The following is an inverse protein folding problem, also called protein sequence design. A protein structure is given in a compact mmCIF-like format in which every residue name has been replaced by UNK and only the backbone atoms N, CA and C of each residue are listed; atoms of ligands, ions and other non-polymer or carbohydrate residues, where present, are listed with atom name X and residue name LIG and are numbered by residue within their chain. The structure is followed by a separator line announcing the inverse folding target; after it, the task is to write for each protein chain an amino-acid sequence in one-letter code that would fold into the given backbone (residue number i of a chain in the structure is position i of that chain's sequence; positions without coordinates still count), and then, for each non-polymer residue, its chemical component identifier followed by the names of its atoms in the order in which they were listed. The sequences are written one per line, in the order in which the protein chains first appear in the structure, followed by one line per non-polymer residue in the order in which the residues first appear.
data_IF_940523973677
#
_entry.id   IF_940523973677
#
_cell.length_a   1.000
_cell.length_b   1.000
_cell.length_c   1.000
_cell.angle_alpha   90.00
_cell.angle_beta   90.00
_cell.angle_gamma   90.00
#
_symmetry.space_group_name_H-M   'P 1'
#
loop_
_entity.id
_entity.type
_entity.pdbx_description
1 polymer ?
#
# COMPACT_ATOMS: atom_id res chain seq x y z
N UNK A 1 -10.76 -40.33 -19.67
CA UNK A 1 -10.06 -38.77 -20.23
C UNK A 1 -10.57 -37.81 -18.84
N UNK A 2 -11.54 -37.69 -18.04
CA UNK A 2 -12.10 -36.87 -17.12
C UNK A 2 -11.29 -36.93 -16.13
N UNK A 3 -10.50 -37.98 -16.09
CA UNK A 3 -9.91 -37.94 -14.25
C UNK A 3 -8.60 -36.90 -14.56
N UNK A 4 -7.86 -37.38 -15.46
CA UNK A 4 -6.61 -36.82 -16.27
C UNK A 4 -6.77 -35.02 -16.19
N UNK A 5 -7.98 -34.87 -16.55
CA UNK A 5 -7.80 -33.42 -17.19
C UNK A 5 -8.35 -32.31 -15.79
N UNK A 6 -8.97 -33.23 -14.74
CA UNK A 6 -9.37 -32.79 -13.10
C UNK A 6 -7.71 -32.61 -12.45
N UNK A 7 -7.04 -33.73 -12.70
CA UNK A 7 -5.78 -33.79 -12.28
C UNK A 7 -4.73 -32.74 -12.69
N UNK A 8 -4.90 -32.49 -13.92
CA UNK A 8 -3.96 -31.52 -14.57
C UNK A 8 -4.67 -30.03 -14.36
N UNK A 9 -6.20 -30.14 -14.48
CA UNK A 9 -6.94 -28.11 -13.79
C UNK A 9 -6.50 -27.88 -12.37
N UNK A 10 -6.04 -29.23 -11.00
CA UNK A 10 -5.92 -28.98 -10.25
C UNK A 10 -4.33 -28.97 -9.94
N UNK A 11 -3.35 -28.93 -10.97
CA UNK A 11 -2.09 -28.68 -10.98
C UNK A 11 -1.83 -27.22 -11.30
N UNK A 12 -2.86 -26.09 -12.12
CA UNK A 12 -2.89 -25.34 -12.75
C UNK A 12 -3.26 -24.06 -11.07
N UNK A 13 -3.70 -24.12 -10.42
CA UNK A 13 -4.08 -23.34 -9.34
C UNK A 13 -3.38 -22.90 -8.42
N UNK A 14 -1.56 -22.97 -8.42
CA UNK A 14 -1.21 -22.85 -7.18
C UNK A 14 -0.08 -21.61 -7.41
N UNK A 15 -0.28 -21.35 -8.69
CA UNK A 15 0.91 -20.32 -9.24
C UNK A 15 0.79 -18.84 -7.84
N UNK A 16 1.61 -18.15 -6.96
CA UNK A 16 1.69 -17.38 -6.13
C UNK A 16 1.74 -15.84 -7.67
N UNK A 17 0.64 -15.20 -6.93
CA UNK A 17 -0.03 -13.70 -8.06
C UNK A 17 0.81 -12.90 -6.71
N UNK A 18 1.33 -11.74 -7.09
CA UNK A 18 1.45 -10.29 -6.91
C UNK A 18 0.08 -9.80 -7.45
N UNK A 19 -0.72 -8.66 -6.67
CA UNK A 19 -1.52 -7.36 -7.21
C UNK A 19 -1.16 -6.64 -6.68
N UNK A 20 -1.15 -5.31 -7.64
CA UNK A 20 -0.56 -3.90 -7.01
C UNK A 20 -1.77 -2.88 -7.37
N UNK A 21 -1.62 -1.90 -6.79
CA UNK A 21 -2.37 -0.54 -6.96
C UNK A 21 -1.78 0.49 -6.25
N UNK A 22 -2.14 1.61 -7.27
CA UNK A 22 -1.26 2.79 -6.81
C UNK A 22 -2.34 4.23 -6.74
N UNK A 23 -2.48 4.94 -5.70
CA UNK A 23 -2.83 5.80 -4.89
C UNK A 23 -2.16 7.30 -4.99
N UNK A 24 -2.84 8.49 -4.77
CA UNK A 24 -2.35 9.52 -4.82
C UNK A 24 -3.02 10.40 -3.76
N UNK A 25 -2.12 11.19 -2.73
CA UNK A 25 -2.95 11.88 -2.09
C UNK A 25 -2.09 13.62 -1.42
N UNK A 26 -2.47 14.53 -1.47
CA UNK A 26 -1.80 15.85 -1.15
C UNK A 26 -2.30 16.33 0.23
N UNK A 27 -0.48 16.51 1.12
CA UNK A 27 -0.44 16.75 2.54
C UNK A 27 0.38 17.47 2.63
N UNK A 28 0.49 18.37 3.77
CA UNK A 28 1.37 18.99 4.32
C UNK A 28 1.62 18.44 5.66
N UNK A 29 3.37 18.71 6.25
CA UNK A 29 3.72 17.95 7.37
C UNK A 29 4.97 18.94 7.32
N UNK A 30 5.45 18.36 9.04
CA UNK A 30 6.79 19.60 9.19
C UNK A 30 7.55 17.72 10.02
N UNK A 31 8.94 18.21 9.79
CA UNK A 31 9.88 17.17 10.63
C UNK A 31 10.41 18.07 12.10
N UNK A 32 9.80 17.64 13.26
CA UNK A 32 10.46 18.68 14.48
C UNK A 32 12.31 18.40 14.07
N UNK A 33 12.82 19.55 14.08
CA UNK A 33 14.36 19.42 14.40
C UNK A 33 15.38 18.83 13.10
N UNK A 34 14.40 19.23 12.04
CA UNK A 34 15.18 19.01 10.83
C UNK A 34 15.29 20.09 9.83
N UNK A 35 16.58 20.47 9.43
CA UNK A 35 17.14 22.14 8.82
C UNK A 35 16.45 22.38 7.98
N UNK A 36 16.01 21.48 7.03
CA UNK A 36 14.67 21.80 6.17
C UNK A 36 13.54 21.31 5.48
N UNK A 37 13.05 19.89 6.34
CA UNK A 37 12.11 19.81 6.79
C UNK A 37 11.13 19.97 7.86
N UNK A 38 12.10 20.68 8.67
CA UNK A 38 11.30 21.20 9.95
C UNK A 38 10.03 22.60 9.97
N UNK A 39 10.20 23.16 8.76
CA UNK A 39 9.23 24.06 8.29
C UNK A 39 8.17 23.58 7.86
N UNK A 40 6.88 23.65 7.88
CA UNK A 40 5.72 23.31 7.38
C UNK A 40 5.88 23.30 5.88
N UNK A 41 5.30 22.53 5.45
CA UNK A 41 5.60 22.13 3.23
C UNK A 41 4.68 21.26 3.14
N UNK A 42 4.27 20.95 2.15
CA UNK A 42 3.67 19.96 1.92
C UNK A 42 3.87 19.67 0.41
N UNK A 43 4.01 18.00 0.13
CA UNK A 43 4.11 17.10 -1.07
C UNK A 43 2.68 16.45 -1.96
N UNK A 44 2.72 15.76 -2.60
CA UNK A 44 1.70 15.13 -3.47
C UNK A 44 2.09 13.28 -3.71
N UNK A 45 1.92 13.10 -2.30
CA UNK A 45 2.19 12.01 -2.40
C UNK A 45 1.54 10.85 -3.57
N UNK A 46 2.61 9.79 -3.77
CA UNK A 46 2.45 8.56 -4.47
C UNK A 46 2.21 7.63 -3.58
N UNK A 47 1.32 6.45 -3.39
CA UNK A 47 1.52 5.52 -2.36
C UNK A 47 1.15 4.18 -3.85
N UNK A 48 2.19 3.06 -3.64
CA UNK A 48 1.68 1.78 -4.54
C UNK A 48 2.02 0.95 -3.39
N UNK A 49 0.61 -0.29 -3.33
CA UNK A 49 0.79 -1.17 -2.48
C UNK A 49 0.59 -2.66 -3.55
N UNK A 50 1.78 -3.49 -2.84
CA UNK A 50 1.51 -4.71 -3.32
C UNK A 50 1.17 -5.78 -2.45
N UNK A 51 0.36 -6.46 -2.94
CA UNK A 51 -0.59 -7.72 -1.94
C UNK A 51 0.04 -9.21 -2.78
N UNK A 52 0.47 -10.07 -1.90
CA UNK A 52 0.43 -11.41 -2.44
C UNK A 52 -0.77 -12.31 -2.11
N UNK A 53 -1.19 -13.28 -3.23
CA UNK A 53 -1.87 -13.99 -3.19
C UNK A 53 -1.85 -15.36 -3.74
N UNK A 54 -2.88 -16.27 -4.04
CA UNK A 54 -2.82 -17.40 -5.49
C UNK A 54 -3.48 -17.07 -6.61
N UNK A 55 -3.33 -18.07 -7.79
CA UNK A 55 -4.48 -17.33 -8.50
C UNK A 55 -5.45 -18.72 -8.24
N UNK A 56 -6.78 -17.96 -8.27
CA UNK A 56 -8.06 -18.94 -7.92
C UNK A 56 -9.09 -18.52 -8.75
N UNK A 57 -10.33 -19.29 -8.86
CA UNK A 57 -11.63 -19.00 -8.85
C UNK A 57 -12.51 -19.91 -8.46
N UNK A 58 -13.51 -18.58 -8.20
CA UNK A 58 -13.54 -17.41 -7.79
C UNK A 58 -12.34 -16.39 -7.56
N UNK A 59 -12.03 -15.11 -7.94
CA UNK A 59 -10.52 -14.82 -7.56
C UNK A 59 -10.55 -14.65 -5.61
N UNK A 60 -9.26 -14.52 -5.44
CA UNK A 60 -9.03 -14.15 -4.17
C UNK A 60 -9.07 -13.18 -3.38
N UNK A 61 -8.22 -12.32 -4.51
CA UNK A 61 -8.49 -10.98 -3.78
C UNK A 61 -8.97 -9.89 -5.56
N UNK A 62 -9.87 -9.41 -4.91
CA UNK A 62 -10.80 -8.38 -6.23
C UNK A 62 -9.57 -6.79 -5.92
N UNK A 63 -9.83 -6.28 -7.05
CA UNK A 63 -8.95 -4.58 -6.58
C UNK A 63 -9.99 -4.13 -5.97
N UNK A 64 -11.32 -4.31 -5.96
CA UNK A 64 -12.04 -3.92 -5.12
C UNK A 64 -12.12 -3.72 -3.84
N UNK A 65 -11.43 -5.30 -3.27
CA UNK A 65 -11.24 -4.70 -1.72
C UNK A 65 -9.82 -3.95 -1.44
N UNK A 66 -8.67 -4.23 -2.26
CA UNK A 66 -7.68 -3.19 -2.12
C UNK A 66 -7.96 -2.08 -2.08
N UNK A 67 -8.76 -1.52 -2.88
CA UNK A 67 -9.94 0.01 -3.05
C UNK A 67 -10.36 0.25 -1.87
N UNK A 68 -11.15 -0.69 -1.22
CA UNK A 68 -12.31 -0.27 0.07
C UNK A 68 -11.01 0.05 1.66
N UNK A 69 -10.19 -0.62 1.72
CA UNK A 69 -9.32 -0.18 2.71
C UNK A 69 -8.30 0.89 2.59
N UNK A 70 -7.96 0.81 1.11
CA UNK A 70 -6.98 1.72 0.68
C UNK A 70 -7.58 3.60 0.63
N UNK A 71 -8.88 3.38 0.08
CA UNK A 71 -9.68 4.73 0.46
C UNK A 71 -9.94 4.85 1.55
N UNK A 72 -10.22 4.29 2.69
CA UNK A 72 -10.40 4.72 3.97
C UNK A 72 -9.00 4.93 4.33
N UNK A 73 -7.83 4.59 4.35
CA UNK A 73 -6.18 5.21 4.88
C UNK A 73 -6.07 6.63 3.89
N UNK A 74 -6.20 6.47 2.54
CA UNK A 74 -6.23 7.72 2.43
C UNK A 74 -6.74 9.29 2.30
N UNK A 75 -8.11 8.93 3.29
CA UNK A 75 -8.94 10.07 3.60
C UNK A 75 -8.70 10.28 4.80
N UNK A 76 -7.66 9.61 5.53
CA UNK A 76 -7.01 9.81 6.58
C UNK A 76 -5.92 10.71 6.62
N UNK A 77 -5.00 10.65 5.55
CA UNK A 77 -4.25 11.56 4.96
C UNK A 77 -4.25 12.70 3.96
N UNK A 78 -5.50 12.38 3.18
CA UNK A 78 -5.18 13.51 2.03
C UNK A 78 -5.95 14.62 2.45
N UNK A 79 -5.79 16.09 1.50
CA UNK A 79 -5.96 16.80 2.20
C UNK A 79 -5.83 17.95 3.93
N UNK A 80 -5.08 16.82 4.31
CA UNK A 80 -4.58 16.94 5.94
C UNK A 80 -3.09 17.32 6.19
N UNK A 81 -3.29 17.94 7.36
CA UNK A 81 -1.69 18.20 8.26
C UNK A 81 -1.29 16.92 9.28
N UNK A 82 -0.51 15.92 8.02
CA UNK A 82 -0.22 14.54 8.59
C UNK A 82 0.73 14.76 10.16
N UNK A 83 1.13 15.73 10.74
CA UNK A 83 1.24 15.54 12.02
C UNK A 83 0.18 15.80 13.07
N UNK A 84 -1.17 15.76 12.88
CA UNK A 84 -2.17 15.61 13.69
C UNK A 84 -2.53 13.84 13.17
N UNK A 85 -1.88 13.29 12.43
CA UNK A 85 -2.22 11.91 12.30
C UNK A 85 -1.10 11.07 12.51
N UNK A 86 -0.21 11.46 12.17
CA UNK A 86 1.55 10.23 12.62
C UNK A 86 2.02 11.53 13.12
N UNK A 87 2.82 11.03 14.48
CA UNK A 87 3.59 11.78 15.14
C UNK A 87 4.78 12.50 14.67
N UNK A 88 5.43 11.61 13.70
CA UNK A 88 6.58 12.33 13.15
C UNK A 88 6.61 11.70 11.61
N UNK A 89 5.80 12.31 10.06
CA UNK A 89 5.24 12.14 9.44
C UNK A 89 6.42 11.82 8.15
N UNK A 90 7.52 11.04 8.12
CA UNK A 90 8.45 10.64 6.96
C UNK A 90 7.82 10.19 6.37
N UNK A 91 8.30 9.81 4.97
CA UNK A 91 8.07 8.89 4.19
C UNK A 91 7.92 7.47 4.44
N UNK A 92 8.76 6.33 5.09
CA UNK A 92 8.81 5.78 6.02
C UNK A 92 7.53 5.43 7.34
N UNK A 93 7.85 6.54 8.25
CA UNK A 93 6.44 6.41 9.15
C UNK A 93 5.04 5.93 8.31
N UNK A 94 4.91 6.92 7.08
CA UNK A 94 3.41 6.88 6.04
C UNK A 94 3.57 5.51 5.60
N UNK A 95 5.10 4.64 4.93
CA UNK A 95 4.58 3.53 5.08
C UNK A 95 4.13 2.67 5.97
N UNK A 96 5.10 2.57 6.95
CA UNK A 96 4.10 2.19 8.67
C UNK A 96 3.03 2.27 8.70
N UNK A 97 2.14 3.74 8.46
CA UNK A 97 1.20 3.22 8.70
C UNK A 97 0.10 3.07 8.39
N UNK A 98 0.26 2.88 6.78
CA UNK A 98 -0.78 2.20 5.45
C UNK A 98 -0.42 0.39 6.15
N UNK A 99 0.92 -0.18 6.28
CA UNK A 99 1.44 -1.44 6.09
C UNK A 99 -0.03 -1.86 7.36
N UNK A 100 0.67 -1.44 8.84
CA UNK A 100 -0.51 -1.58 9.68
C UNK A 100 -1.55 -1.70 9.85
N UNK A 101 -2.22 -0.43 8.96
CA UNK A 101 -3.66 -1.04 8.94
C UNK A 101 -4.32 -2.11 7.26
N UNK A 102 -3.33 -2.32 6.67
CA UNK A 102 -3.65 -3.04 5.99
C UNK A 102 -3.35 -4.42 6.09
N UNK A 103 -2.19 -5.26 6.99
CA UNK A 103 -1.57 -6.04 6.96
C UNK A 103 -2.91 -7.13 7.89
N UNK A 104 -4.01 -6.56 8.24
CA UNK A 104 -4.88 -7.56 8.31
C UNK A 104 -6.04 -8.04 7.94
N UNK A 105 -5.55 -7.34 6.89
CA UNK A 105 -6.79 -7.90 5.59
C UNK A 105 -6.11 -8.64 4.59
N UNK A 106 -4.59 -8.36 4.08
CA UNK A 106 -4.04 -8.98 3.30
C UNK A 106 -2.12 -9.52 3.84
N UNK A 107 -1.71 -10.24 2.68
CA UNK A 107 -0.82 -10.82 2.81
C UNK A 107 0.35 -9.31 2.20
N UNK A 108 0.70 -8.70 2.69
CA UNK A 108 1.32 -7.64 1.99
C UNK A 108 2.79 -8.13 1.43
N UNK A 109 3.21 -7.93 -0.04
CA UNK A 109 4.64 -8.13 -0.44
C UNK A 109 5.08 -6.40 0.10
N UNK A 110 4.76 -5.58 -0.16
CA UNK A 110 5.30 -4.11 0.01
C UNK A 110 4.36 -3.25 0.15
N UNK A 111 4.66 -2.11 0.57
CA UNK A 111 4.21 -0.66 0.88
C UNK A 111 5.24 0.52 0.76
N UNK A 112 5.05 1.06 -0.63
CA UNK A 112 5.91 2.07 -1.43
C UNK A 112 5.73 3.37 -1.29
N UNK A 113 5.99 4.51 -0.70
CA UNK A 113 5.47 5.74 -0.68
C UNK A 113 6.49 6.96 -1.13
N UNK A 114 6.34 7.57 -2.14
CA UNK A 114 6.75 8.82 -2.71
C UNK A 114 6.14 9.97 -2.17
N UNK A 115 7.45 11.13 -1.67
CA UNK A 115 7.22 11.92 -1.65
C UNK A 115 7.28 12.84 -3.13
N UNK A 116 8.20 12.25 -4.24
CA UNK A 116 8.19 13.27 -5.01
C UNK A 116 8.51 12.05 -6.27
N UNK A 117 8.61 12.64 -7.37
CA UNK A 117 8.93 11.43 -8.54
C UNK A 117 10.68 11.30 -8.39
N UNK A 118 11.05 11.39 -7.33
CA UNK A 118 12.75 10.95 -7.43
C UNK A 118 13.03 9.98 -6.04
N UNK A 119 11.99 10.54 -5.03
CA UNK A 119 12.08 9.97 -3.74
C UNK A 119 11.09 8.92 -3.11
N UNK A 120 11.51 7.77 -2.71
CA UNK A 120 10.46 7.26 -1.69
C UNK A 120 10.97 6.46 -0.83
N UNK A 121 10.56 5.84 0.35
CA UNK A 121 10.56 5.06 1.64
C UNK A 121 9.75 3.76 0.60
N UNK A 122 10.27 2.43 0.89
CA UNK A 122 9.59 1.35 1.12
C UNK A 122 9.18 0.01 2.57
N UNK A 123 8.25 0.11 2.51
CA UNK A 123 8.13 -1.18 3.62
C UNK A 123 8.03 -2.81 3.30
N UNK A 124 9.06 -3.50 3.56
CA UNK A 124 9.41 -5.32 3.00
C UNK A 124 9.02 -5.73 3.95
N UNK A 125 8.12 -6.52 4.56
CA UNK A 125 7.61 -7.34 5.35
C UNK A 125 8.51 -8.78 5.79
#
# INVERSE_FOLDING_TARGET
MKRILRELLGRLRSLKVRIGRTYTFSAAHSLEGHPKCGRVHGHNYKVEVCVRTKIAHPLNIDFYDIDRHMNAIIRMLDHRNLNEVIEYPTAENICEFIYQRLKPFFDIEYVKVWENDRSFAEVIP
#
